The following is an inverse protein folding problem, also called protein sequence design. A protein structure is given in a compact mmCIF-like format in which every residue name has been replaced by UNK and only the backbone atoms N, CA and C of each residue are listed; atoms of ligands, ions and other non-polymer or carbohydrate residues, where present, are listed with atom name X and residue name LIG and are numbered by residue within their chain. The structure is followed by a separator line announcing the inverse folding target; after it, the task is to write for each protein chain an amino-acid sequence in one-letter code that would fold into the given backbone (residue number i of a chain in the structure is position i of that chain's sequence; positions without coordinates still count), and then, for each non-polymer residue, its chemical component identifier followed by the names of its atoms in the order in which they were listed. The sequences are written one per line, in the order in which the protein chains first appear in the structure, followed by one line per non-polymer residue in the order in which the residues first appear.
data_IF_750942712293
#
_entry.id   IF_750942712293
#
_cell.length_a   1.000
_cell.length_b   1.000
_cell.length_c   1.000
_cell.angle_alpha   90.00
_cell.angle_beta   90.00
_cell.angle_gamma   90.00
#
_symmetry.space_group_name_H-M   'P 1'
#
loop_
_entity.id
_entity.type
_entity.pdbx_description
1 polymer ?
#
# COMPACT_ATOMS: atom_id res chain seq x y z
N UNK A 1 -70.68 -70.95 53.96
CA UNK A 1 -69.88 -70.52 53.87
C UNK A 1 -69.58 -68.99 52.75
N UNK A 2 -70.01 -68.15 53.05
CA UNK A 2 -70.49 -67.05 51.99
C UNK A 2 -69.81 -66.90 50.80
N UNK A 3 -70.65 -66.87 49.36
CA UNK A 3 -70.58 -66.10 48.35
C UNK A 3 -69.72 -65.15 48.33
N UNK A 4 -70.13 -64.24 49.49
CA UNK A 4 -69.57 -62.63 49.73
C UNK A 4 -68.74 -62.71 49.75
N UNK A 5 -67.15 -63.45 50.43
CA UNK A 5 -66.47 -63.70 50.60
C UNK A 5 -65.12 -64.55 49.86
N UNK A 6 -65.78 -64.98 48.65
CA UNK A 6 -65.20 -65.42 47.16
C UNK A 6 -64.83 -64.15 46.21
N UNK A 7 -66.08 -63.63 46.47
CA UNK A 7 -66.26 -62.43 45.51
C UNK A 7 -65.50 -61.32 46.00
N UNK A 8 -65.36 -61.06 46.74
CA UNK A 8 -63.91 -59.86 48.02
C UNK A 8 -62.80 -60.43 47.68
N UNK A 9 -62.68 -61.97 47.58
CA UNK A 9 -60.94 -62.31 47.59
C UNK A 9 -60.56 -62.33 45.94
N UNK A 10 -61.64 -62.74 44.92
CA UNK A 10 -60.88 -62.38 43.83
C UNK A 10 -60.61 -61.01 43.09
N UNK A 11 -61.76 -59.93 43.95
CA UNK A 11 -61.90 -58.72 42.88
C UNK A 11 -60.19 -57.93 44.36
N UNK A 12 -60.35 -58.28 45.23
CA UNK A 12 -58.81 -58.10 45.71
C UNK A 12 -57.85 -58.58 45.15
N UNK A 13 -57.62 -59.43 44.62
CA UNK A 13 -56.41 -60.00 43.90
C UNK A 13 -56.74 -59.31 42.06
N UNK A 14 -57.41 -59.08 42.17
CA UNK A 14 -57.18 -58.78 40.32
C UNK A 14 -56.81 -56.91 40.24
N UNK A 15 -57.25 -56.09 41.72
CA UNK A 15 -56.90 -54.98 41.49
C UNK A 15 -55.76 -54.41 42.44
N UNK A 16 -54.96 -55.89 43.08
CA UNK A 16 -53.40 -55.31 43.21
C UNK A 16 -52.85 -56.27 42.43
N UNK A 17 -53.01 -57.03 41.52
CA UNK A 17 -53.03 -57.82 40.06
C UNK A 17 -52.57 -56.72 39.18
N UNK A 18 -53.95 -55.66 38.66
CA UNK A 18 -54.19 -54.68 37.94
C UNK A 18 -52.73 -53.48 38.17
N UNK A 19 -52.88 -52.91 39.63
CA UNK A 19 -51.73 -52.24 40.05
C UNK A 19 -50.75 -52.69 40.50
N UNK A 20 -50.29 -53.43 40.45
CA UNK A 20 -49.05 -54.39 40.07
C UNK A 20 -48.10 -54.04 38.83
N UNK A 21 -49.39 -55.10 37.62
CA UNK A 21 -48.50 -54.10 36.39
C UNK A 21 -48.64 -52.82 35.94
N UNK A 22 -49.35 -52.38 36.27
CA UNK A 22 -49.50 -50.72 35.57
C UNK A 22 -48.21 -49.70 36.67
N UNK A 23 -47.68 -50.41 38.07
CA UNK A 23 -46.79 -49.88 38.52
C UNK A 23 -45.30 -49.95 38.05
N UNK A 24 -45.40 -51.13 37.75
CA UNK A 24 -43.84 -51.63 36.40
C UNK A 24 -43.98 -51.62 35.57
N UNK A 25 -45.01 -51.20 34.90
CA UNK A 25 -44.46 -50.43 33.22
C UNK A 25 -44.51 -48.97 33.54
N UNK A 26 -45.04 -48.48 34.35
CA UNK A 26 -44.38 -46.97 34.82
C UNK A 26 -43.30 -46.86 35.73
N UNK A 27 -42.74 -47.47 35.57
CA UNK A 27 -41.06 -47.33 36.59
C UNK A 27 -40.31 -47.95 35.24
N UNK A 28 -40.74 -48.94 33.95
CA UNK A 28 -39.99 -49.02 32.57
C UNK A 28 -40.14 -47.87 32.14
N UNK A 29 -41.28 -46.93 31.80
CA UNK A 29 -41.18 -45.98 31.38
C UNK A 29 -39.96 -44.64 31.64
N UNK A 30 -40.50 -44.65 33.16
CA UNK A 30 -39.31 -43.88 33.67
C UNK A 30 -38.12 -43.82 33.44
N UNK A 31 -37.36 -45.52 33.73
CA UNK A 31 -36.13 -45.42 33.59
C UNK A 31 -35.82 -45.12 31.72
N UNK A 32 -36.97 -45.86 30.85
CA UNK A 32 -36.66 -45.25 29.81
C UNK A 32 -36.68 -43.81 29.08
N UNK A 33 -37.04 -43.17 29.69
CA UNK A 33 -37.00 -41.36 30.15
C UNK A 33 -35.94 -41.29 30.68
N UNK A 34 -35.48 -41.67 31.74
CA UNK A 34 -34.29 -41.16 32.56
C UNK A 34 -32.89 -41.66 31.39
N UNK A 35 -32.96 -42.91 30.37
CA UNK A 35 -32.03 -43.21 29.36
C UNK A 35 -31.81 -41.77 28.18
N UNK A 36 -33.09 -41.62 27.91
CA UNK A 36 -33.46 -40.92 26.89
C UNK A 36 -32.45 -39.58 27.14
N UNK A 37 -33.37 -39.07 28.52
CA UNK A 37 -32.54 -37.61 28.80
C UNK A 37 -31.18 -37.97 29.31
N UNK A 38 -30.52 -38.53 29.57
CA UNK A 38 -28.93 -38.93 29.56
C UNK A 38 -28.60 -38.99 28.77
N UNK A 39 -29.27 -39.34 27.71
CA UNK A 39 -28.74 -39.49 25.87
C UNK A 39 -28.66 -38.01 25.40
N UNK A 40 -30.08 -38.01 25.22
CA UNK A 40 -29.75 -36.38 25.13
C UNK A 40 -28.45 -35.03 25.39
N UNK A 41 -28.68 -35.52 26.61
CA UNK A 41 -27.57 -34.37 27.49
C UNK A 41 -25.97 -35.11 26.82
N UNK A 42 -25.87 -36.10 26.56
CA UNK A 42 -24.51 -36.59 25.85
C UNK A 42 -24.56 -35.90 24.46
N UNK A 43 -25.45 -36.01 23.80
CA UNK A 43 -25.56 -35.18 22.44
C UNK A 43 -25.70 -33.83 22.48
N UNK A 44 -26.10 -32.91 23.68
CA UNK A 44 -26.05 -31.61 23.73
C UNK A 44 -24.22 -31.07 23.62
N UNK A 45 -23.61 -32.01 25.24
CA UNK A 45 -22.48 -31.57 24.92
C UNK A 45 -21.35 -32.54 23.58
N UNK A 46 -21.75 -33.12 22.76
CA UNK A 46 -20.81 -33.40 21.85
C UNK A 46 -21.52 -32.16 20.65
N UNK A 47 -22.64 -31.48 20.77
CA UNK A 47 -23.11 -30.70 19.47
C UNK A 47 -21.90 -29.24 20.16
N UNK A 48 -22.01 -29.00 21.18
CA UNK A 48 -21.36 -27.67 22.09
C UNK A 48 -20.02 -27.64 21.34
N UNK A 49 -19.27 -28.94 21.97
CA UNK A 49 -17.81 -29.37 21.64
C UNK A 49 -17.50 -29.08 20.21
N UNK A 50 -18.48 -29.62 19.32
CA UNK A 50 -18.30 -29.63 18.08
C UNK A 50 -18.84 -28.26 17.46
N UNK A 51 -19.28 -27.17 18.15
CA UNK A 51 -19.22 -25.57 17.63
C UNK A 51 -18.24 -25.00 18.61
N UNK A 52 -17.33 -25.45 19.48
CA UNK A 52 -16.22 -24.56 19.91
C UNK A 52 -15.37 -24.67 18.84
N UNK A 53 -15.13 -26.21 18.56
CA UNK A 53 -14.05 -26.42 17.37
C UNK A 53 -14.24 -25.92 16.27
N UNK A 54 -15.29 -25.03 15.42
CA UNK A 54 -15.90 -24.87 14.09
C UNK A 54 -15.77 -23.69 14.43
N UNK A 55 -15.91 -22.55 15.79
CA UNK A 55 -15.37 -21.54 15.81
C UNK A 55 -14.14 -21.02 16.17
N UNK A 56 -13.61 -21.95 16.73
CA UNK A 56 -12.03 -21.89 17.18
C UNK A 56 -10.98 -22.02 15.52
N UNK A 57 -11.77 -22.76 14.48
CA UNK A 57 -11.24 -23.20 12.98
C UNK A 57 -11.56 -21.83 12.59
N UNK A 58 -12.84 -20.80 12.54
CA UNK A 58 -12.89 -19.91 11.85
C UNK A 58 -12.26 -18.60 12.38
N UNK A 59 -12.03 -18.59 13.41
CA UNK A 59 -10.88 -17.28 14.29
C UNK A 59 -10.05 -17.77 13.54
N UNK A 60 -8.89 -18.80 13.69
CA UNK A 60 -7.87 -19.33 13.24
C UNK A 60 -7.80 -18.99 11.17
N UNK A 61 -8.86 -19.14 10.73
CA UNK A 61 -8.62 -19.14 9.57
C UNK A 61 -8.92 -17.06 9.09
N UNK A 62 -9.64 -16.58 10.14
CA UNK A 62 -10.06 -15.12 9.90
C UNK A 62 -8.33 -14.16 10.66
N UNK A 63 -7.32 -14.99 11.61
CA UNK A 63 -6.30 -14.18 11.81
C UNK A 63 -5.09 -14.85 10.75
N UNK A 64 -5.31 -15.92 9.94
CA UNK A 64 -4.29 -16.18 8.63
C UNK A 64 -4.71 -15.27 7.45
N UNK A 65 -5.80 -14.98 7.34
CA UNK A 65 -6.81 -13.93 5.68
C UNK A 65 -5.87 -12.55 6.38
N UNK A 66 -6.41 -12.03 7.69
CA UNK A 66 -5.66 -10.53 7.55
C UNK A 66 -4.14 -10.59 7.64
N UNK A 67 -3.38 -11.31 8.46
CA UNK A 67 -1.75 -11.66 8.19
C UNK A 67 -1.57 -11.75 6.55
N UNK A 68 -2.14 -12.23 5.86
CA UNK A 68 -1.89 -12.30 4.72
C UNK A 68 -1.89 -11.34 3.71
N UNK A 69 -3.12 -10.60 4.26
CA UNK A 69 -3.46 -9.08 3.63
C UNK A 69 -2.11 -8.14 4.19
N UNK A 70 -2.22 -8.02 5.76
CA UNK A 70 -0.75 -7.43 6.24
C UNK A 70 0.44 -7.76 5.36
N UNK A 71 1.00 -8.65 5.17
CA UNK A 71 2.00 -9.23 4.57
C UNK A 71 2.06 -8.92 2.99
N UNK A 72 0.75 -8.88 2.04
CA UNK A 72 1.20 -8.35 0.66
C UNK A 72 0.56 -6.90 0.86
N UNK A 73 0.09 -6.21 1.94
CA UNK A 73 0.12 -4.45 1.46
C UNK A 73 1.65 -4.04 2.09
N UNK A 74 2.80 -5.15 2.70
CA UNK A 74 4.06 -4.91 3.00
C UNK A 74 4.57 -5.14 1.68
N UNK A 75 4.63 -6.66 1.25
CA UNK A 75 4.96 -6.73 -0.31
C UNK A 75 4.89 -5.70 -1.29
N UNK A 76 3.51 -5.04 -1.33
CA UNK A 76 3.09 -3.89 -2.15
C UNK A 76 3.75 -2.86 -2.04
N UNK A 77 3.73 -2.33 -0.41
CA UNK A 77 4.74 -1.16 -0.33
C UNK A 77 6.33 -1.31 -0.80
N UNK A 78 6.73 -2.07 -0.39
CA UNK A 78 8.14 -2.53 -0.59
C UNK A 78 8.60 -2.63 -1.73
N UNK A 79 7.42 -3.24 -3.23
CA UNK A 79 7.68 -3.26 -4.20
C UNK A 79 7.11 -1.83 -4.85
N UNK A 80 6.52 -0.85 -3.81
CA UNK A 80 6.44 0.57 -4.60
C UNK A 80 7.63 1.21 -4.20
N UNK A 81 8.00 1.06 -3.14
CA UNK A 81 9.42 1.76 -3.06
C UNK A 81 10.80 1.47 -3.71
N UNK A 82 10.64 0.09 -4.06
CA UNK A 82 11.65 -0.03 -5.18
C UNK A 82 11.61 0.56 -6.67
N UNK A 83 10.50 0.83 -6.81
CA UNK A 83 9.66 1.24 -8.36
C UNK A 83 10.14 2.79 -8.65
N UNK A 84 9.70 3.64 -7.16
CA UNK A 84 10.31 5.21 -6.69
C UNK A 84 11.82 5.42 -7.08
N UNK A 85 12.61 3.99 -6.11
CA UNK A 85 14.12 4.35 -5.67
C UNK A 85 14.64 4.41 -7.70
N UNK A 86 14.24 3.46 -7.90
CA UNK A 86 14.86 3.25 -9.79
C UNK A 86 14.05 4.39 -10.09
N UNK A 87 13.05 4.95 -10.20
CA UNK A 87 13.11 5.95 -11.04
C UNK A 87 13.67 7.18 -10.79
N UNK A 88 14.05 7.40 -9.47
CA UNK A 88 14.55 8.40 -8.69
C UNK A 88 16.52 8.31 -9.04
N UNK A 89 16.95 7.26 -9.37
CA UNK A 89 17.72 6.66 -9.46
C UNK A 89 18.25 6.89 -11.38
N UNK A 90 17.13 6.92 -12.27
CA UNK A 90 16.77 7.09 -13.11
C UNK A 90 16.99 8.40 -13.79
N UNK A 91 16.11 9.54 -12.91
CA UNK A 91 15.94 11.15 -13.38
C UNK A 91 17.70 11.59 -12.74
N UNK A 92 18.16 10.84 -11.66
CA UNK A 92 19.35 11.40 -11.18
C UNK A 92 20.29 10.95 -12.43
N UNK A 93 20.48 10.09 -13.24
CA UNK A 93 21.03 9.76 -13.93
C UNK A 93 20.63 10.64 -15.71
N UNK A 94 19.71 10.84 -15.54
CA UNK A 94 19.65 11.90 -16.82
C UNK A 94 19.51 12.75 -16.45
N UNK A 95 20.03 13.48 -15.37
CA UNK A 95 20.69 14.55 -15.45
C UNK A 95 22.23 14.90 -15.74
N UNK A 96 22.75 13.52 -15.46
CA UNK A 96 24.75 13.80 -15.11
C UNK A 96 25.04 14.35 -16.22
N UNK A 97 24.59 13.84 -17.64
CA UNK A 97 24.81 14.12 -18.97
C UNK A 97 25.18 15.64 -19.33
N UNK A 98 24.26 16.58 -18.45
CA UNK A 98 23.80 17.83 -18.41
C UNK A 98 24.81 18.55 -17.33
N UNK A 99 25.54 17.72 -16.39
CA UNK A 99 26.62 18.51 -15.47
C UNK A 99 27.98 18.30 -16.37
N UNK A 100 27.70 17.03 -16.94
CA UNK A 100 28.97 17.21 -17.60
C UNK A 100 28.91 17.25 -19.20
N UNK A 101 28.34 17.80 -19.38
CA UNK A 101 28.27 18.46 -21.34
C UNK A 101 29.60 18.58 -21.50
N UNK A 102 30.23 17.96 -22.53
CA UNK A 102 31.22 18.43 -23.52
C UNK A 102 31.03 19.73 -24.22
N UNK A 103 31.51 20.95 -23.94
CA UNK A 103 31.13 22.42 -24.10
C UNK A 103 30.85 22.47 -25.92
N UNK A 104 31.68 21.25 -26.10
CA UNK A 104 31.97 21.27 -28.06
C UNK A 104 31.57 20.71 -28.65
N UNK A 105 30.59 19.60 -28.04
CA UNK A 105 29.63 18.88 -28.96
C UNK A 105 28.61 19.30 -29.00
N UNK A 106 27.91 20.00 -28.66
CA UNK A 106 27.21 21.49 -29.28
C UNK A 106 25.56 20.25 -29.26
N UNK A 107 25.37 19.40 -28.85
CA UNK A 107 24.46 18.30 -29.23
C UNK A 107 23.49 18.02 -27.88
N UNK A 108 23.19 19.26 -27.41
CA UNK A 108 22.15 19.39 -25.97
C UNK A 108 20.98 18.63 -25.99
N UNK A 109 20.52 19.46 -26.84
CA UNK A 109 18.58 18.50 -26.95
C UNK A 109 18.62 17.42 -26.36
N UNK A 110 18.91 16.29 -27.08
CA UNK A 110 18.61 14.97 -26.96
C UNK A 110 18.73 14.33 -25.49
N UNK A 111 20.11 14.79 -24.71
CA UNK A 111 20.47 15.03 -23.28
C UNK A 111 18.79 15.46 -22.47
N UNK A 112 18.28 16.74 -23.14
CA UNK A 112 17.29 17.57 -22.49
C UNK A 112 16.21 16.63 -23.09
N UNK A 113 15.73 15.96 -23.87
CA UNK A 113 14.64 15.36 -24.11
C UNK A 113 14.81 14.14 -23.64
N UNK A 114 16.00 13.23 -23.02
CA UNK A 114 16.11 11.87 -22.04
C UNK A 114 15.63 12.88 -20.74
N UNK A 115 15.88 13.42 -20.87
CA UNK A 115 15.65 13.87 -19.10
C UNK A 115 14.15 14.42 -19.22
N UNK A 116 13.38 15.14 -19.80
CA UNK A 116 12.17 15.38 -19.89
C UNK A 116 11.22 14.23 -19.83
N UNK A 117 11.57 13.03 -20.81
CA UNK A 117 10.67 11.76 -20.65
C UNK A 117 10.71 10.66 -19.34
N UNK A 118 12.38 10.85 -18.63
CA UNK A 118 12.52 10.49 -17.24
C UNK A 118 11.45 11.50 -16.57
N UNK A 119 11.69 12.65 -16.48
CA UNK A 119 10.90 13.16 -15.20
C UNK A 119 8.94 12.99 -15.53
N UNK A 120 8.38 12.55 -16.67
CA UNK A 120 7.28 12.24 -16.95
C UNK A 120 6.86 11.15 -16.52
N UNK A 121 8.58 10.35 -16.63
CA UNK A 121 8.24 8.87 -15.66
C UNK A 121 8.45 8.53 -14.40
N UNK A 122 9.06 9.57 -13.71
CA UNK A 122 9.18 9.74 -12.44
C UNK A 122 7.91 10.23 -11.62
N UNK A 123 6.64 11.06 -12.32
CA UNK A 123 6.09 11.57 -12.17
C UNK A 123 5.05 10.54 -11.98
N UNK A 124 4.67 10.13 -13.11
CA UNK A 124 3.95 8.65 -12.89
C UNK A 124 4.29 7.25 -12.52
N UNK A 125 4.85 7.25 -12.34
CA UNK A 125 5.61 6.40 -10.92
C UNK A 125 5.51 6.76 -9.62
N UNK A 126 5.79 8.46 -9.21
CA UNK A 126 5.41 8.82 -8.09
C UNK A 126 3.97 8.57 -8.01
N UNK A 127 3.23 8.56 -8.42
CA UNK A 127 1.71 8.15 -8.02
C UNK A 127 0.93 10.04 -7.65
N UNK A 128 -0.26 9.70 -7.28
CA UNK A 128 -1.67 11.02 -6.94
C UNK A 128 -1.00 11.13 -5.79
N UNK A 129 -0.39 10.87 -4.44
CA UNK A 129 0.03 11.29 -3.28
C UNK A 129 1.26 12.52 -3.26
N UNK A 130 1.70 12.84 -4.78
CA UNK A 130 2.49 13.84 -4.58
C UNK A 130 2.47 14.99 -5.66
N UNK A 131 1.09 15.33 -5.74
CA UNK A 131 0.91 16.62 -7.01
C UNK A 131 1.66 17.44 -6.38
N UNK A 132 2.73 17.72 -5.25
CA UNK A 132 4.13 18.98 -4.97
C UNK A 132 4.91 18.33 -5.52
N UNK A 133 5.25 16.88 -6.10
CA UNK A 133 6.52 16.80 -6.26
C UNK A 133 6.18 16.96 -7.80
N UNK A 134 5.20 16.71 -8.86
CA UNK A 134 4.59 17.00 -9.72
C UNK A 134 4.75 18.11 -10.24
N UNK A 135 4.23 19.49 -9.13
CA UNK A 135 4.41 20.63 -9.53
C UNK A 135 5.46 21.15 -9.21
N UNK A 136 6.45 20.98 -8.82
CA UNK A 136 7.81 21.17 -8.59
C UNK A 136 8.57 20.96 -9.89
N UNK A 137 9.01 19.31 -10.24
CA UNK A 137 9.28 19.20 -11.35
C UNK A 137 8.89 19.29 -12.78
N UNK A 138 7.75 20.35 -12.79
CA UNK A 138 6.95 20.90 -13.62
C UNK A 138 7.38 22.50 -13.96
N UNK A 139 7.74 22.79 -12.88
CA UNK A 139 8.41 24.16 -12.92
C UNK A 139 10.23 24.14 -12.95
N UNK A 140 10.44 22.95 -12.63
CA UNK A 140 12.15 22.63 -13.31
C UNK A 140 12.25 22.48 -14.12
N UNK A 141 10.91 21.89 -14.95
CA UNK A 141 11.12 21.35 -16.63
C UNK A 141 11.22 22.77 -17.33
N UNK A 142 10.34 23.81 -16.49
CA UNK A 142 10.35 24.99 -17.44
C UNK A 142 11.27 25.89 -17.51
N UNK A 143 12.11 25.94 -16.13
CA UNK A 143 13.32 26.71 -15.85
C UNK A 143 14.03 26.04 -16.20
N UNK A 144 14.78 24.75 -16.66
CA UNK A 144 15.85 24.01 -17.57
C UNK A 144 15.44 24.22 -19.07
N UNK A 145 14.18 24.61 -19.85
CA UNK A 145 13.74 24.96 -21.05
C UNK A 145 14.65 26.63 -21.47
N UNK A 146 14.32 27.00 -20.25
CA UNK A 146 14.90 28.63 -20.34
C UNK A 146 16.53 28.85 -20.06
N UNK A 147 17.12 27.80 -19.48
CA UNK A 147 18.52 27.82 -19.38
C UNK A 147 19.06 27.15 -20.82
N UNK A 148 18.42 25.64 -21.02
CA UNK A 148 18.72 25.64 -22.41
C UNK A 148 18.95 26.75 -23.42
N UNK A 149 17.74 27.30 -23.97
CA UNK A 149 17.55 28.37 -24.41
C UNK A 149 18.68 29.23 -24.43
N UNK A 150 18.57 29.69 -23.47
CA UNK A 150 19.80 31.37 -23.13
C UNK A 150 21.19 30.59 -23.32
N UNK A 151 21.54 29.72 -22.68
CA UNK A 151 22.69 29.44 -22.92
C UNK A 151 23.33 28.47 -24.83
N UNK A 152 22.16 28.27 -25.23
CA UNK A 152 22.59 28.01 -26.96
C UNK A 152 22.37 28.67 -27.22
N UNK A 153 21.69 30.00 -26.91
CA UNK A 153 21.32 31.25 -27.92
C UNK A 153 23.07 32.22 -27.43
N UNK A 154 23.38 31.97 -26.08
CA UNK A 154 24.69 32.67 -25.81
C UNK A 154 26.12 32.29 -26.55
N UNK A 155 25.93 31.13 -26.52
CA UNK A 155 26.99 29.86 -26.79
C UNK A 155 27.55 30.01 -28.79
N UNK A 156 26.22 30.33 -29.40
CA UNK A 156 26.41 30.58 -30.76
C UNK A 156 26.58 31.75 -31.24
N UNK A 157 26.91 33.22 -30.25
CA UNK A 157 27.12 34.02 -30.10
C UNK A 157 28.79 34.47 -30.05
N UNK A 158 29.19 33.02 -29.57
CA UNK A 158 30.63 33.20 -29.12
C UNK A 158 31.63 33.70 -30.16
N UNK A 159 32.23 34.52 -30.55
CA UNK A 159 33.23 34.88 -31.34
C UNK A 159 34.39 33.38 -31.69
N UNK A 160 34.75 33.11 -32.55
CA UNK A 160 35.77 31.87 -32.78
C UNK A 160 37.08 32.77 -32.35
N UNK A 161 37.86 32.28 -31.39
CA UNK A 161 39.06 32.86 -30.88
C UNK A 161 39.44 31.99 -30.23
N UNK A 162 40.81 31.77 -29.71
CA UNK A 162 41.92 31.68 -28.58
C UNK A 162 41.02 31.49 -27.62
N UNK A 163 39.96 32.37 -26.90
CA UNK A 163 39.20 31.48 -25.61
C UNK A 163 38.00 31.58 -26.01
N UNK A 164 37.76 30.81 -26.96
CA UNK A 164 35.96 30.42 -27.41
C UNK A 164 35.51 29.16 -26.74
N UNK A 165 36.27 28.07 -26.42
CA UNK A 165 35.99 27.57 -25.55
C UNK A 165 36.07 27.72 -24.05
N UNK A 166 36.47 28.77 -23.55
CA UNK A 166 36.40 29.37 -22.24
C UNK A 166 34.74 30.10 -22.17
N UNK A 167 34.94 31.12 -23.34
CA UNK A 167 33.64 31.50 -23.09
C UNK A 167 32.61 31.18 -23.38
N UNK A 168 32.27 30.39 -24.03
CA UNK A 168 31.41 28.95 -24.54
C UNK A 168 30.81 28.29 -23.13
N UNK A 169 32.11 27.85 -22.67
CA UNK A 169 32.00 27.56 -21.33
C UNK A 169 31.03 28.16 -20.10
N UNK A 170 31.93 29.82 -20.33
CA UNK A 170 30.81 30.81 -19.96
C UNK A 170 29.34 30.66 -19.85
N UNK A 171 29.03 30.88 -21.35
CA UNK A 171 27.50 30.76 -22.11
C UNK A 171 26.79 29.67 -21.58
N UNK A 172 26.77 28.61 -21.73
CA UNK A 172 27.00 27.36 -20.77
C UNK A 172 26.83 26.91 -19.65
N UNK A 173 26.82 27.81 -18.52
CA UNK A 173 26.97 28.04 -17.09
C UNK A 173 25.37 27.91 -16.71
N UNK A 174 24.71 28.81 -17.01
CA UNK A 174 23.39 29.10 -16.58
C UNK A 174 22.45 27.05 -16.63
N UNK A 175 22.80 26.81 -17.23
CA UNK A 175 22.56 25.46 -18.03
C UNK A 175 23.10 24.51 -16.91
N UNK A 176 24.44 24.72 -16.71
CA UNK A 176 25.01 23.98 -15.82
C UNK A 176 24.82 24.16 -14.17
N UNK A 177 24.55 25.06 -13.89
CA UNK A 177 24.12 25.21 -12.44
C UNK A 177 22.65 24.97 -11.94
N UNK A 178 22.08 25.30 -13.16
CA UNK A 178 20.38 24.31 -12.90
C UNK A 178 20.74 23.13 -12.90
N UNK A 179 21.26 22.36 -14.00
CA UNK A 179 21.41 21.08 -13.50
C UNK A 179 21.73 20.89 -12.27
N UNK A 180 23.04 20.89 -11.91
CA UNK A 180 23.36 20.65 -10.26
C UNK A 180 22.43 21.04 -9.20
N UNK A 181 22.01 22.40 -9.46
CA UNK A 181 20.82 22.22 -8.39
C UNK A 181 19.29 21.32 -8.52
N UNK A 182 19.40 21.22 -9.25
CA UNK A 182 18.16 20.14 -9.64
C UNK A 182 18.49 18.60 -9.01
N UNK A 183 19.59 17.90 -9.38
CA UNK A 183 20.68 17.39 -8.66
C UNK A 183 20.45 17.56 -7.27
N UNK A 184 21.20 17.95 -6.52
CA UNK A 184 20.92 18.35 -5.74
C UNK A 184 19.81 18.67 -4.67
N UNK A 185 18.62 19.75 -5.17
CA UNK A 185 17.41 19.56 -4.40
C UNK A 185 16.76 18.04 -4.89
N UNK A 186 16.59 17.31 -5.70
CA UNK A 186 16.24 16.14 -5.85
C UNK A 186 17.13 14.97 -4.63
N UNK A 187 18.00 15.07 -4.03
CA UNK A 187 18.57 14.19 -2.91
C UNK A 187 18.26 14.79 -1.91
N UNK A 188 18.29 16.31 -1.49
CA UNK A 188 17.55 16.97 -0.32
C UNK A 188 15.81 16.31 -0.39
N UNK A 189 15.21 16.27 -1.38
CA UNK A 189 13.65 15.93 -1.53
C UNK A 189 13.85 14.46 -0.92
N UNK A 190 14.83 13.53 -1.23
CA UNK A 190 14.77 12.07 -1.44
C UNK A 190 15.10 11.96 0.13
N UNK A 191 16.27 12.53 0.74
CA UNK A 191 16.28 12.77 2.48
C UNK A 191 15.21 13.05 3.35
N UNK A 192 14.39 14.03 2.85
CA UNK A 192 13.71 14.87 4.20
C UNK A 192 11.86 14.73 3.77
N UNK A 193 11.54 13.99 2.16
CA UNK A 193 10.61 14.23 1.56
C UNK A 193 9.70 15.31 1.44
N UNK A 194 8.20 15.29 0.97
CA UNK A 194 7.69 16.51 0.72
C UNK A 194 7.65 17.37 1.92
N UNK A 195 8.09 17.35 3.20
CA UNK A 195 7.99 18.54 3.69
C UNK A 195 9.15 19.81 3.02
N UNK A 196 9.69 19.65 2.37
CA UNK A 196 10.68 20.88 1.62
C UNK A 196 10.59 21.14 0.34
N UNK A 197 9.65 20.35 -0.47
CA UNK A 197 8.47 20.75 -1.90
C UNK A 197 8.10 21.97 -1.77
N UNK A 198 7.46 22.58 -0.60
CA UNK A 198 6.78 23.90 -1.14
C UNK A 198 8.21 24.95 -0.83
N UNK A 199 9.22 24.84 -0.76
CA UNK A 199 10.36 25.83 -0.45
C UNK A 199 10.99 25.68 -1.41
N UNK A 200 11.27 24.44 -2.27
CA UNK A 200 11.42 24.45 -3.00
C UNK A 200 11.19 24.67 -4.59
N UNK A 201 9.78 24.54 -4.66
CA UNK A 201 9.16 25.34 -5.04
C UNK A 201 8.69 27.32 -5.66
N UNK A 202 9.02 27.62 -4.00
CA UNK A 202 9.44 28.81 -3.88
C UNK A 202 10.71 28.85 -4.45
N UNK A 203 11.66 28.94 -4.09
CA UNK A 203 13.09 28.93 -4.76
C UNK A 203 12.85 28.70 -6.16
N UNK A 204 12.68 27.68 -6.55
CA UNK A 204 12.29 27.97 -8.62
C UNK A 204 11.39 28.87 -9.19
N UNK A 205 10.73 29.36 -8.26
CA UNK A 205 9.51 31.06 -9.11
C UNK A 205 10.25 31.64 -8.59
N UNK A 206 11.30 31.91 -7.68
CA UNK A 206 12.19 33.06 -7.63
C UNK A 206 13.36 33.05 -8.48
N UNK A 207 14.02 32.00 -8.75
CA UNK A 207 14.80 31.79 -9.56
C UNK A 207 14.68 32.51 -10.83
N UNK A 208 13.33 31.68 -11.32
CA UNK A 208 12.68 32.22 -12.46
C UNK A 208 12.13 33.78 -12.69
N UNK A 209 11.64 34.25 -11.98
CA UNK A 209 11.18 35.44 -11.63
C UNK A 209 12.70 36.70 -12.17
N UNK A 210 13.25 36.77 -10.70
CA UNK A 210 15.13 37.07 -11.36
C UNK A 210 15.58 37.15 -12.97
N UNK A 211 15.03 36.14 -13.44
CA UNK A 211 16.09 35.51 -14.71
C UNK A 211 15.08 35.99 -15.39
N UNK A 212 14.19 36.67 -15.94
CA UNK A 212 13.30 37.38 -16.57
C UNK A 212 13.85 38.57 -16.68
N UNK A 213 14.26 38.99 -17.94
CA UNK A 213 13.85 40.42 -18.23
C UNK A 213 13.19 41.00 -18.26
N UNK A 214 12.87 42.36 -17.50
CA UNK A 214 11.97 43.44 -17.36
C UNK A 214 11.95 43.87 -18.88
N UNK A 215 11.00 43.58 -19.51
CA UNK A 215 10.39 43.81 -20.60
C UNK A 215 10.23 45.31 -20.87
#
# INVERSE_FOLDING_TARGET
MDLAVLIVSIGALTITGIAATSAWVQAKLAVSARKNAEAAEGRAIDAERRALEAAESSAASSIRVAAAFEQANDLARASTLTVKDAAHHDLIAAISPLVSINVLSMEIWPYFETLRLRMITFIDRAGKDSELIGNWLDAERTYGLQCVRDSMHAARTVPRSELWASQTAQAMSPLHTWAMNLITNLRVWRAKGDEVLDDLVDQTNQTIQVTRPVS
#
